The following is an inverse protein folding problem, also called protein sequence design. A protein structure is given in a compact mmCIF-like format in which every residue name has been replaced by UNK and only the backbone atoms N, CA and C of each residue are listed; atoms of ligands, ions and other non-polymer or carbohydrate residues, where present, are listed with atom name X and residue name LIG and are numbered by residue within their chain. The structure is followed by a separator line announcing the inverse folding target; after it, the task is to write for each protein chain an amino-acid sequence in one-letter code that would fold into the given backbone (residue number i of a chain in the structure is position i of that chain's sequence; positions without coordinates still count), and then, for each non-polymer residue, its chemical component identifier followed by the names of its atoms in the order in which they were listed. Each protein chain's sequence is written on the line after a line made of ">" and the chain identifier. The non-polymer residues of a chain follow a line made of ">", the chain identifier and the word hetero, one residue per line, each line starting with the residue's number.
data_IF_102595509869
#
_entry.id   IF_102595509869
#
_cell.length_a   1.000
_cell.length_b   1.000
_cell.length_c   1.000
_cell.angle_alpha   90.00
_cell.angle_beta   90.00
_cell.angle_gamma   90.00
#
_symmetry.space_group_name_H-M   'P 1'
#
loop_
_entity.id
_entity.type
_entity.pdbx_description
1 polymer ?
#
# COMPACT_ATOMS: atom_id res chain seq x y z
N UNK A 1 13.84 27.37 -9.71
CA UNK A 1 14.06 26.35 -10.54
C UNK A 1 12.89 26.58 -11.01
N UNK A 2 12.59 26.85 -12.81
CA UNK A 2 10.62 26.58 -12.98
C UNK A 2 10.86 25.24 -13.26
N UNK A 3 9.34 25.10 -12.83
CA UNK A 3 9.08 23.66 -12.87
C UNK A 3 8.73 23.38 -14.66
N UNK A 4 8.90 22.33 -15.16
CA UNK A 4 9.01 22.26 -16.79
C UNK A 4 7.10 22.25 -16.97
N UNK A 5 6.59 23.30 -17.71
CA UNK A 5 5.37 23.75 -18.08
C UNK A 5 4.71 22.46 -18.68
N UNK A 6 5.33 21.61 -19.12
CA UNK A 6 4.81 19.79 -20.32
C UNK A 6 5.58 19.08 -19.99
N UNK A 7 5.27 18.83 -18.42
CA UNK A 7 5.78 17.35 -18.28
C UNK A 7 4.86 16.39 -18.27
N UNK A 8 5.04 15.00 -18.63
CA UNK A 8 4.26 14.59 -18.92
C UNK A 8 3.58 13.45 -17.53
N UNK A 9 2.78 12.98 -17.24
CA UNK A 9 1.76 12.00 -16.37
C UNK A 9 3.01 10.90 -16.05
N UNK A 10 3.48 10.48 -17.01
CA UNK A 10 4.17 9.48 -17.17
C UNK A 10 5.38 9.31 -15.79
N UNK A 11 6.39 10.68 -16.41
CA UNK A 11 7.43 11.06 -15.98
C UNK A 11 6.95 11.65 -14.19
N UNK A 12 5.69 12.21 -14.05
CA UNK A 12 5.51 12.15 -12.66
C UNK A 12 5.51 10.77 -11.90
N UNK A 13 4.92 9.66 -12.59
CA UNK A 13 4.61 8.65 -11.76
C UNK A 13 5.80 7.88 -11.85
N UNK A 14 7.07 7.90 -12.37
CA UNK A 14 8.05 7.44 -12.90
C UNK A 14 9.04 8.09 -11.18
N UNK A 15 8.66 9.58 -11.73
CA UNK A 15 9.65 10.20 -10.38
C UNK A 15 9.09 9.67 -8.81
N UNK A 16 7.57 10.04 -8.89
CA UNK A 16 6.81 9.37 -7.46
C UNK A 16 7.92 7.91 -6.81
N UNK A 17 7.16 6.82 -8.22
CA UNK A 17 7.72 5.15 -7.48
C UNK A 17 9.59 5.84 -7.43
N UNK A 18 10.25 6.00 -8.14
CA UNK A 18 11.34 5.97 -7.75
C UNK A 18 12.06 6.76 -6.57
N UNK A 19 11.26 7.71 -6.02
CA UNK A 19 11.57 8.14 -4.37
C UNK A 19 10.77 6.82 -4.29
N UNK A 20 9.65 6.16 -3.55
CA UNK A 20 9.66 4.74 -3.31
C UNK A 20 10.38 3.64 -3.11
N UNK A 21 10.81 3.77 -4.30
CA UNK A 21 12.11 2.45 -4.36
C UNK A 21 13.40 3.15 -3.93
N UNK A 22 13.84 4.18 -3.68
CA UNK A 22 15.22 4.81 -2.96
C UNK A 22 14.52 4.62 -1.99
N UNK A 23 13.62 4.89 -0.92
CA UNK A 23 13.58 4.64 0.20
C UNK A 23 13.09 2.88 0.45
N UNK A 24 12.82 2.06 -0.07
CA UNK A 24 13.29 0.85 -0.19
C UNK A 24 14.51 0.35 0.35
N UNK A 25 15.51 1.02 -0.40
CA UNK A 25 16.84 0.38 -0.67
C UNK A 25 17.79 1.00 0.80
N UNK A 26 17.28 2.32 1.20
CA UNK A 26 17.79 3.20 2.46
C UNK A 26 16.94 2.64 3.68
N UNK A 27 15.89 1.93 3.71
CA UNK A 27 15.56 1.44 5.29
C UNK A 27 15.43 -0.24 4.96
N UNK A 28 15.96 -0.73 3.90
CA UNK A 28 16.39 -2.24 4.34
C UNK A 28 17.75 -2.65 4.92
N UNK A 29 18.93 -1.49 5.33
CA UNK A 29 20.02 -1.29 6.22
C UNK A 29 19.11 -0.95 8.27
N UNK A 30 17.87 -0.59 8.20
CA UNK A 30 17.32 -0.34 9.49
C UNK A 30 16.73 -1.61 10.10
N UNK A 31 16.93 -1.48 11.07
CA UNK A 31 16.83 -3.03 12.44
C UNK A 31 15.33 -3.31 11.91
N UNK A 32 14.94 -4.71 12.37
CA UNK A 32 13.83 -5.06 12.36
C UNK A 32 13.15 -4.28 13.25
N UNK A 33 11.84 -3.90 13.49
CA UNK A 33 11.11 -3.59 14.58
C UNK A 33 10.50 -4.59 14.64
N UNK A 34 10.03 -5.07 16.26
CA UNK A 34 8.96 -6.08 16.82
C UNK A 34 7.98 -6.53 15.97
N UNK A 35 7.05 -5.26 15.40
CA UNK A 35 5.81 -5.30 14.63
C UNK A 35 6.40 -5.76 13.46
N UNK A 36 7.27 -5.30 12.53
CA UNK A 36 7.47 -6.00 11.18
C UNK A 36 8.05 -7.33 11.60
N UNK A 37 8.87 -7.75 12.29
CA UNK A 37 9.44 -9.20 12.51
C UNK A 37 8.14 -10.18 12.98
N UNK A 38 7.08 -9.93 13.50
CA UNK A 38 5.90 -10.93 13.49
C UNK A 38 5.18 -10.96 12.42
N UNK A 39 5.03 -9.71 11.66
CA UNK A 39 4.75 -9.99 10.18
C UNK A 39 5.69 -11.28 9.29
N UNK A 40 7.04 -10.79 9.21
CA UNK A 40 7.82 -11.53 8.23
C UNK A 40 7.64 -12.89 9.12
N UNK A 41 7.69 -13.26 10.47
CA UNK A 41 7.63 -14.44 10.84
C UNK A 41 6.29 -15.23 10.03
N UNK A 42 4.94 -14.49 10.44
CA UNK A 42 3.80 -14.94 10.00
C UNK A 42 4.00 -15.62 8.68
N UNK A 43 4.21 -14.34 7.53
CA UNK A 43 4.60 -14.53 5.81
C UNK A 43 5.65 -16.04 5.55
N UNK A 44 6.83 -16.09 6.42
CA UNK A 44 7.74 -17.12 6.43
C UNK A 44 7.15 -18.30 6.67
N UNK A 45 6.31 -18.70 7.69
CA UNK A 45 5.61 -19.95 8.42
C UNK A 45 4.63 -20.20 7.50
N UNK A 46 3.76 -19.26 7.11
CA UNK A 46 3.28 -19.64 5.86
C UNK A 46 3.23 -19.95 4.36
N UNK A 47 4.90 -19.59 4.17
CA UNK A 47 5.59 -20.80 2.91
C UNK A 47 5.40 -21.82 3.32
N UNK A 48 6.26 -21.98 4.44
CA UNK A 48 6.87 -23.17 4.86
C UNK A 48 6.09 -24.48 5.36
N UNK A 49 5.04 -24.10 5.88
CA UNK A 49 3.55 -24.70 6.59
C UNK A 49 2.73 -24.91 5.24
N UNK A 50 2.46 -24.42 4.37
CA UNK A 50 1.89 -24.22 3.47
C UNK A 50 0.28 -24.47 3.78
N UNK A 51 0.13 -23.33 4.93
CA UNK A 51 -0.79 -23.04 5.87
C UNK A 51 -1.15 -21.13 5.31
N UNK A 52 -1.93 -21.18 4.17
CA UNK A 52 -2.38 -20.03 3.40
C UNK A 52 -3.67 -19.47 3.85
N UNK A 53 -4.46 -20.15 4.58
CA UNK A 53 -5.64 -19.76 5.02
C UNK A 53 -5.86 -19.19 6.73
N UNK A 54 -4.72 -19.80 7.13
CA UNK A 54 -4.86 -20.03 8.78
C UNK A 54 -3.70 -19.82 9.08
N UNK A 55 -3.09 -18.29 8.98
CA UNK A 55 -1.40 -18.13 9.33
C UNK A 55 -1.29 -17.67 10.62
N UNK A 56 0.06 -18.53 11.27
CA UNK A 56 0.65 -18.85 12.19
C UNK A 56 1.55 -17.70 12.73
N UNK A 57 1.97 -17.78 14.36
CA UNK A 57 3.24 -17.16 14.58
C UNK A 57 3.79 -17.41 15.64
N UNK A 58 4.72 -18.34 15.18
CA UNK A 58 5.70 -19.28 16.23
C UNK A 58 4.93 -20.64 16.62
N UNK A 59 4.08 -21.14 15.41
CA UNK A 59 3.25 -21.96 15.48
C UNK A 59 1.62 -22.08 15.81
N UNK A 60 1.72 -20.76 17.04
CA UNK A 60 -0.05 -20.64 16.71
C UNK A 60 -0.77 -19.84 15.95
N UNK A 61 -1.96 -20.25 15.64
CA UNK A 61 -3.10 -19.71 15.01
C UNK A 61 -2.79 -17.99 15.19
N UNK A 62 -2.45 -17.31 13.94
CA UNK A 62 -2.38 -15.67 14.48
C UNK A 62 -3.35 -14.89 13.63
N UNK A 63 -4.76 -14.58 14.09
CA UNK A 63 -5.65 -14.18 14.22
C UNK A 63 -6.40 -12.40 14.50
N UNK A 64 -4.64 -12.14 14.58
CA UNK A 64 -4.86 -10.52 14.79
C UNK A 64 -5.04 -9.26 13.67
N UNK A 65 -4.46 -10.19 12.46
CA UNK A 65 -4.36 -9.28 11.52
C UNK A 65 -5.03 -10.28 9.93
N UNK A 66 -5.44 -8.95 8.84
CA UNK A 66 -5.91 -9.87 7.61
C UNK A 66 -4.84 -10.63 6.56
N UNK A 67 -4.95 -11.47 6.39
CA UNK A 67 -3.99 -12.52 6.10
C UNK A 67 -3.73 -12.16 4.73
N UNK A 68 -4.46 -11.17 3.71
CA UNK A 68 -3.93 -10.37 2.61
C UNK A 68 -2.45 -9.68 2.41
N UNK A 69 -1.89 -9.01 3.55
CA UNK A 69 -0.76 -8.11 3.13
C UNK A 69 0.37 -9.34 3.85
N UNK A 70 0.36 -10.52 4.87
CA UNK A 70 1.16 -11.69 4.78
C UNK A 70 0.76 -12.43 3.45
N UNK A 71 0.03 -12.44 2.35
CA UNK A 71 -0.10 -13.21 1.40
C UNK A 71 0.81 -12.52 0.50
N UNK A 72 0.48 -10.89 0.39
CA UNK A 72 1.02 -9.96 -1.02
C UNK A 72 2.86 -10.20 -0.12
N UNK A 73 3.26 -10.05 0.80
CA UNK A 73 4.71 -9.94 1.53
C UNK A 73 5.00 -11.79 1.29
N UNK A 74 4.20 -13.15 1.77
CA UNK A 74 5.23 -14.20 0.68
C UNK A 74 5.13 -14.51 -0.74
N UNK A 75 3.92 -14.07 -1.07
CA UNK A 75 4.06 -14.09 -2.63
C UNK A 75 5.53 -13.35 -3.32
N UNK A 76 5.59 -12.09 -2.30
CA UNK A 76 6.54 -11.24 -3.18
C UNK A 76 8.02 -11.96 -2.34
N UNK A 77 8.31 -12.92 -1.50
CA UNK A 77 9.36 -13.30 -0.89
C UNK A 77 9.41 -14.79 -1.52
N UNK A 78 8.39 -15.34 -2.24
CA UNK A 78 8.49 -16.39 -3.25
C UNK A 78 9.34 -16.11 -4.59
N UNK A 79 8.47 -14.89 -5.17
CA UNK A 79 9.40 -14.99 -6.28
C UNK A 79 10.87 -14.36 -6.07
N UNK A 80 11.30 -13.93 -5.28
CA UNK A 80 12.34 -12.90 -5.24
C UNK A 80 13.37 -13.31 -4.56
N UNK A 81 12.95 -14.36 -3.75
CA UNK A 81 13.53 -15.05 -2.25
C UNK A 81 13.64 -14.84 -1.10
N UNK A 82 12.92 -15.45 0.01
CA UNK A 82 13.08 -15.64 1.48
C UNK A 82 13.50 -15.60 1.97
N UNK A 83 15.03 -15.49 1.82
CA UNK A 83 15.68 -15.42 2.76
C UNK A 83 16.04 -13.98 3.01
N UNK A 84 15.79 -13.26 2.38
CA UNK A 84 16.34 -11.42 1.83
C UNK A 84 14.90 -10.50 2.57
N UNK A 85 15.47 -9.74 3.68
CA UNK A 85 14.14 -8.94 3.93
C UNK A 85 13.62 -8.12 3.28
N UNK A 86 14.77 -7.51 2.30
CA UNK A 86 14.09 -6.31 1.21
C UNK A 86 12.97 -6.68 0.51
N UNK A 87 13.03 -8.32 0.60
CA UNK A 87 11.51 -8.27 -0.38
C UNK A 87 9.91 -8.34 0.37
N UNK A 88 10.16 -8.88 1.54
CA UNK A 88 8.40 -8.27 2.33
C UNK A 88 8.72 -7.04 2.59
N UNK A 89 9.51 -6.52 2.45
CA UNK A 89 9.29 -4.78 2.67
C UNK A 89 9.02 -4.54 1.54
N UNK A 90 9.15 -4.62 0.15
CA UNK A 90 8.63 -3.42 -1.36
C UNK A 90 7.10 -4.00 -1.50
N UNK A 91 6.34 -4.71 -1.11
CA UNK A 91 5.26 -4.64 -1.34
C UNK A 91 4.11 -3.73 -0.77
N UNK A 92 4.48 -2.65 0.48
CA UNK A 92 4.61 -1.93 1.28
C UNK A 92 5.06 -0.75 0.67
N UNK A 93 6.34 -0.69 0.18
CA UNK A 93 6.49 0.49 -0.87
C UNK A 93 5.70 0.35 -2.15
N UNK A 94 5.36 -0.68 -2.49
CA UNK A 94 4.59 -0.59 -3.94
C UNK A 94 3.19 0.16 -3.25
N UNK A 95 2.56 -0.11 -2.01
CA UNK A 95 1.06 0.60 -1.88
C UNK A 95 1.67 1.96 -1.32
N UNK A 96 2.86 2.42 -1.09
CA UNK A 96 2.85 3.71 -0.55
C UNK A 96 3.10 4.31 -1.69
N UNK A 97 3.53 3.91 -3.08
CA UNK A 97 3.85 4.10 -4.68
C UNK A 97 2.63 4.36 -5.32
N UNK A 98 1.43 3.83 -4.87
CA UNK A 98 0.13 3.74 -4.97
C UNK A 98 -0.38 4.69 -4.45
N UNK A 99 -0.14 5.53 -2.91
CA UNK A 99 -0.36 6.09 -2.44
C UNK A 99 -0.33 7.37 -2.96
N UNK A 100 0.65 7.77 -3.34
CA UNK A 100 1.49 9.09 -3.58
C UNK A 100 1.00 9.28 -5.62
N UNK A 101 0.92 8.08 -5.74
CA UNK A 101 0.26 8.62 -7.27
C UNK A 101 -1.34 8.77 -7.48
N UNK A 102 -2.11 7.84 -6.37
CA UNK A 102 -3.17 8.48 -6.31
C UNK A 102 -3.68 9.99 -5.90
N UNK A 103 -2.59 10.27 -4.30
CA UNK A 103 -2.85 11.71 -4.28
C UNK A 103 -2.26 12.61 -5.25
N UNK A 104 -1.51 12.40 -6.16
CA UNK A 104 -1.00 13.06 -7.21
C UNK A 104 -2.41 13.47 -8.01
N UNK A 105 -3.16 12.55 -8.72
CA UNK A 105 -4.28 12.47 -9.78
C UNK A 105 -5.52 13.30 -8.95
N UNK A 106 -5.17 12.65 -7.36
CA UNK A 106 -6.86 13.32 -6.59
C UNK A 106 -6.21 15.15 -6.64
N UNK A 107 -5.39 15.39 -6.29
CA UNK A 107 -4.83 16.96 -6.37
C UNK A 107 -4.98 17.33 -7.57
N UNK A 108 -4.21 16.69 -8.76
CA UNK A 108 -4.56 17.60 -10.05
C UNK A 108 -5.95 17.54 -10.48
N UNK A 109 -7.04 16.94 -10.10
CA UNK A 109 -8.26 17.13 -10.50
C UNK A 109 -8.85 18.46 -9.49
N UNK A 110 -8.52 18.80 -7.97
CA UNK A 110 -8.60 19.84 -7.47
C UNK A 110 -8.04 21.17 -7.83
N UNK A 111 -7.02 21.22 -8.05
CA UNK A 111 -5.88 22.49 -8.34
C UNK A 111 -5.72 22.42 -9.63
N UNK A 112 -5.83 21.40 -10.57
CA UNK A 112 -5.34 21.92 -12.09
C UNK A 112 -4.51 22.02 -12.46
N UNK A 113 -2.95 22.05 -11.74
CA UNK A 113 -1.62 22.27 -11.56
C UNK A 113 -1.09 21.02 -11.26
N UNK A 114 -0.05 20.84 -12.10
CA UNK A 114 0.51 19.53 -12.23
C UNK A 114 1.73 19.71 -11.48
N UNK A 115 2.24 21.30 -10.94
CA UNK A 115 3.67 21.18 -10.28
C UNK A 115 3.19 20.94 -8.52
N UNK A 116 1.98 21.99 -8.28
CA UNK A 116 1.10 21.58 -7.45
C UNK A 116 0.90 20.48 -6.75
N UNK A 117 0.13 19.68 -7.93
CA UNK A 117 -0.39 18.39 -7.37
C UNK A 117 0.94 17.35 -7.12
N UNK A 118 1.97 17.52 -8.23
CA UNK A 118 3.19 16.60 -7.64
C UNK A 118 4.26 16.83 -6.29
N UNK A 119 4.09 18.48 -6.25
CA UNK A 119 4.37 18.70 -4.28
C UNK A 119 3.51 18.21 -3.41
N UNK A 120 2.24 17.83 -3.71
CA UNK A 120 1.10 17.64 -2.85
C UNK A 120 1.71 15.52 -2.52
N UNK A 121 1.51 15.32 -3.10
CA UNK A 121 2.23 13.74 -3.87
C UNK A 121 3.34 13.66 -2.98
N UNK A 122 4.32 14.13 -2.88
CA UNK A 122 6.01 14.23 -2.58
C UNK A 122 5.55 14.62 -0.98
N UNK A 123 4.96 15.44 -0.82
CA UNK A 123 4.63 15.61 0.96
C UNK A 123 3.85 14.45 1.78
N UNK A 124 2.78 13.82 0.83
CA UNK A 124 1.80 12.59 1.16
C UNK A 124 2.82 11.69 1.86
N UNK A 125 3.89 11.14 0.92
CA UNK A 125 4.48 9.67 0.83
C UNK A 125 6.09 10.30 1.89
N UNK A 126 6.04 11.50 2.21
CA UNK A 126 7.05 11.85 2.72
C UNK A 126 6.69 11.91 4.62
N UNK A 127 5.37 12.39 4.60
CA UNK A 127 4.87 12.59 5.40
C UNK A 127 5.43 11.83 6.90
N UNK A 128 5.94 12.00 7.89
CA UNK A 128 6.14 11.26 9.17
C UNK A 128 5.69 9.95 9.45
N UNK A 129 3.70 10.50 9.57
CA UNK A 129 2.92 9.73 9.80
C UNK A 129 3.20 8.20 8.44
N UNK A 130 3.18 8.76 7.31
CA UNK A 130 3.06 7.70 6.33
C UNK A 130 4.22 6.79 6.45
N UNK A 131 5.70 7.47 6.62
CA UNK A 131 6.95 6.96 6.68
C UNK A 131 7.07 5.55 7.90
N UNK A 132 6.32 6.55 8.99
CA UNK A 132 6.41 5.46 10.05
C UNK A 132 5.41 4.39 10.10
N UNK A 133 4.41 4.43 8.89
CA UNK A 133 3.05 3.02 9.32
C UNK A 133 4.08 2.25 8.24
N UNK A 134 4.85 2.73 7.47
CA UNK A 134 5.28 1.80 6.25
C UNK A 134 6.48 0.83 6.97
N UNK A 135 7.23 1.53 7.81
CA UNK A 135 8.43 0.72 9.05
C UNK A 135 7.65 0.04 9.87
N UNK A 136 6.98 0.68 10.81
CA UNK A 136 6.16 -0.18 11.66
C UNK A 136 5.19 -1.03 11.64
N UNK A 137 4.11 -0.73 10.91
CA UNK A 137 2.99 -1.18 10.65
C UNK A 137 2.97 -1.71 9.05
N UNK A 138 3.76 -2.20 8.51
CA UNK A 138 4.31 -2.63 6.43
C UNK A 138 2.29 -2.98 6.30
N UNK A 139 1.16 -3.60 7.07
CA UNK A 139 0.05 -4.01 6.95
C UNK A 139 -0.86 -3.40 7.00
N UNK A 140 -0.53 -1.33 7.34
CA UNK A 140 -1.67 -1.08 7.30
C UNK A 140 -1.52 0.68 6.12
N UNK A 141 -0.50 0.51 5.29
CA UNK A 141 -0.26 0.95 4.69
C UNK A 141 -1.20 0.87 3.48
N UNK A 142 -1.48 -0.68 3.15
CA UNK A 142 -2.62 -1.00 2.11
C UNK A 142 -3.62 -0.41 2.15
N UNK A 143 -4.08 -0.48 3.58
CA UNK A 143 -5.68 0.34 3.88
C UNK A 143 -5.73 1.81 3.99
N UNK A 144 -4.01 2.20 3.82
CA UNK A 144 -4.38 3.81 3.65
C UNK A 144 -4.44 3.99 1.67
N UNK A 145 -3.72 3.36 1.07
CA UNK A 145 -3.61 2.87 -0.19
C UNK A 145 -5.20 2.88 -0.83
N UNK A 146 -5.76 1.55 -0.65
CA UNK A 146 -7.12 1.40 -0.47
C UNK A 146 -8.05 2.45 -0.43
N UNK A 147 -8.56 3.26 0.65
CA UNK A 147 -8.53 3.97 1.30
C UNK A 147 -8.55 5.66 0.16
N UNK A 148 -7.44 5.92 -0.23
CA UNK A 148 -7.34 7.22 -0.81
C UNK A 148 -7.54 6.81 -2.20
N UNK A 149 -7.68 5.34 -3.01
CA UNK A 149 -8.10 4.99 -4.23
C UNK A 149 -9.43 5.37 -3.83
N UNK A 150 -10.17 5.23 -3.35
CA UNK A 150 -11.82 5.15 -2.82
C UNK A 150 -12.17 5.96 -2.53
N UNK A 151 -11.73 7.55 -1.82
CA UNK A 151 -12.01 8.91 -1.76
C UNK A 151 -11.78 9.48 -3.21
N UNK A 152 -10.15 9.01 -3.95
CA UNK A 152 -10.31 9.01 -5.21
C UNK A 152 -11.54 9.41 -6.16
N UNK A 153 -12.03 8.34 -6.45
CA UNK A 153 -12.94 7.37 -7.20
C UNK A 153 -14.47 8.10 -6.32
N UNK A 154 -14.80 8.23 -5.77
CA UNK A 154 -15.99 8.81 -4.63
C UNK A 154 -15.96 10.33 -5.72
N UNK A 155 -14.81 11.15 -5.11
CA UNK A 155 -14.53 12.48 -5.56
C UNK A 155 -15.09 12.64 -6.94
N UNK A 156 -14.51 11.65 -7.87
CA UNK A 156 -14.33 11.77 -9.56
C UNK A 156 -16.07 11.46 -9.80
N UNK A 157 -16.78 10.53 -8.89
CA UNK A 157 -18.19 10.40 -9.44
C UNK A 157 -18.97 11.30 -8.53
N UNK A 158 -18.62 12.37 -7.90
CA UNK A 158 -19.62 13.39 -7.51
C UNK A 158 -19.41 14.35 -8.66
N UNK A 159 -18.04 14.81 -8.91
CA UNK A 159 -18.26 15.60 -9.93
C UNK A 159 -18.63 15.39 -11.34
N UNK A 160 -18.54 14.38 -11.54
CA UNK A 160 -18.99 13.82 -13.04
C UNK A 160 -20.77 13.75 -13.16
N UNK A 161 -21.11 14.63 -14.12
CA UNK A 161 -22.76 14.43 -14.61
C UNK A 161 -23.29 13.18 -14.58
N UNK A 162 -21.99 12.42 -14.87
CA UNK A 162 -22.62 10.99 -15.10
C UNK A 162 -22.29 9.71 -14.67
N UNK A 163 -22.85 8.96 -13.71
CA UNK A 163 -22.65 7.92 -12.81
C UNK A 163 -22.07 6.59 -13.54
N UNK A 164 -20.61 6.63 -13.68
CA UNK A 164 -20.10 5.68 -14.43
C UNK A 164 -19.84 4.62 -13.64
N UNK A 165 -20.61 3.21 -13.97
CA UNK A 165 -20.52 2.13 -13.18
C UNK A 165 -19.33 1.95 -12.95
N UNK A 166 -18.22 1.83 -13.76
CA UNK A 166 -17.12 1.60 -13.79
C UNK A 166 -16.20 2.24 -12.43
N UNK A 167 -16.47 3.51 -11.84
CA UNK A 167 -16.57 4.13 -10.78
C UNK A 167 -16.77 3.69 -9.94
N UNK A 168 -18.28 3.53 -9.78
CA UNK A 168 -18.44 2.62 -8.82
C UNK A 168 -18.62 1.65 -8.17
N UNK A 169 -18.16 0.87 -9.00
CA UNK A 169 -17.23 -0.22 -8.91
C UNK A 169 -16.03 -0.68 -8.26
N UNK A 170 -15.43 0.22 -8.46
CA UNK A 170 -13.78 0.68 -8.01
C UNK A 170 -14.08 0.94 -6.86
N UNK A 171 -15.09 2.23 -6.47
CA UNK A 171 -14.64 2.17 -4.94
C UNK A 171 -15.60 1.56 -4.24
N UNK A 172 -16.41 0.39 -4.53
CA UNK A 172 -16.89 -0.76 -3.98
C UNK A 172 -15.76 -1.34 -3.47
N UNK A 173 -15.19 -2.27 -4.63
CA UNK A 173 -13.73 -3.07 -4.71
C UNK A 173 -13.10 -2.33 -3.29
N UNK A 174 -12.28 -0.99 -3.52
CA UNK A 174 -11.51 -0.52 -2.49
C UNK A 174 -11.66 -0.62 -1.23
N UNK A 175 -13.39 0.06 -0.98
CA UNK A 175 -13.99 -0.46 0.21
C UNK A 175 -14.27 -2.23 0.93
N UNK A 176 -14.55 -2.67 -0.05
CA UNK A 176 -15.35 -4.24 0.24
C UNK A 176 -13.68 -4.89 0.59
N UNK A 177 -12.46 -5.00 0.00
CA UNK A 177 -11.57 -5.30 0.04
C UNK A 177 -11.23 -5.09 1.38
N UNK A 178 -11.16 -4.18 1.71
CA UNK A 178 -10.64 -3.77 3.67
C UNK A 178 -11.79 -4.36 4.36
N UNK A 179 -12.83 -4.04 4.27
CA UNK A 179 -14.02 -4.57 5.08
C UNK A 179 -14.31 -6.25 5.06
N UNK A 180 -14.34 -6.83 3.90
CA UNK A 180 -14.42 -8.24 3.81
C UNK A 180 -13.05 -9.33 4.15
N UNK A 181 -11.80 -8.56 4.25
CA UNK A 181 -10.99 -9.05 5.03
C UNK A 181 -10.71 -9.18 6.39
N UNK A 182 -11.36 -8.06 6.91
CA UNK A 182 -12.14 -7.78 8.49
C UNK A 182 -13.11 -8.70 8.82
N UNK A 183 -14.14 -9.00 7.89
CA UNK A 183 -15.18 -9.90 7.89
C UNK A 183 -14.80 -11.41 8.14
N UNK A 184 -13.84 -11.78 7.32
CA UNK A 184 -13.22 -13.25 7.25
C UNK A 184 -12.33 -13.49 8.66
N UNK A 185 -11.98 -12.85 8.45
CA UNK A 185 -10.93 -12.64 10.31
C UNK A 185 -11.81 -13.09 11.43
N UNK A 186 -12.85 -12.26 11.43
CA UNK A 186 -13.97 -12.13 12.49
C UNK A 186 -14.47 -13.67 12.57
N UNK A 187 -14.75 -13.88 11.33
CA UNK A 187 -15.55 -15.39 10.67
C UNK A 187 -14.62 -16.30 11.58
N UNK A 188 -13.50 -16.52 11.10
CA UNK A 188 -12.39 -17.42 11.61
C UNK A 188 -12.04 -17.65 12.83
N UNK A 189 -12.43 -16.34 13.68
CA UNK A 189 -12.04 -16.37 15.24
C UNK A 189 -13.12 -17.15 16.06
N UNK A 190 -14.17 -17.28 15.25
CA UNK A 190 -15.47 -18.54 15.87
C UNK A 190 -14.82 -19.44 15.38
#
# INVERSE_FOLDING_TARGET
>A
MEFPKNISNSIVIFLITAVCLFFTMNLSYIDITIMEARNFVTAREMILENNWLMPTFNGDPRYQKPPLPTWIAALSSIIFGFKNLYFYRLPGFLALAITGITSYYFSLELLNNKRDSFINAIITITSLYIIAIVIEAPWDIYSHAFIFIAIYYLFRSMNSRVFKLKTIFLTSVSLDVQSYLKALYLYMRY
#
